data_IF_933971032593
#
_entry.id   IF_933971032593
#
_cell.length_a   1.000
_cell.length_b   1.000
_cell.length_c   1.000
_cell.angle_alpha   90.00
_cell.angle_beta   90.00
_cell.angle_gamma   90.00
#
_symmetry.space_group_name_H-M   'P 1'
#
loop_
_entity.id
_entity.type
_entity.pdbx_description
1 polymer ?
#
# COMPACT_ATOMS: atom_id res chain seq x y z
N UNK A 1 31.06 -12.91 -22.54
CA UNK A 1 30.09 -13.35 -23.76
C UNK A 1 28.82 -13.71 -22.75
N UNK A 2 28.40 -13.34 -21.67
CA UNK A 2 27.37 -13.65 -20.83
C UNK A 2 25.77 -12.48 -20.82
N UNK A 3 26.57 -11.43 -20.95
CA UNK A 3 25.61 -10.23 -21.13
C UNK A 3 24.99 -10.09 -22.54
N UNK A 4 24.87 -10.88 -22.98
CA UNK A 4 24.45 -11.19 -24.35
C UNK A 4 22.62 -12.22 -24.65
N UNK A 5 22.37 -11.76 -23.29
CA UNK A 5 20.70 -11.98 -23.43
C UNK A 5 20.20 -10.85 -23.00
N UNK A 6 19.46 -11.13 -24.69
CA UNK A 6 18.72 -9.73 -25.01
C UNK A 6 17.47 -9.10 -23.88
N UNK A 7 16.98 -8.16 -23.63
CA UNK A 7 15.57 -7.55 -23.11
C UNK A 7 14.45 -8.62 -23.28
N UNK A 8 14.38 -9.38 -24.14
CA UNK A 8 13.60 -10.22 -24.70
C UNK A 8 14.22 -11.59 -23.86
N UNK A 9 14.74 -12.29 -23.93
CA UNK A 9 15.41 -13.31 -23.07
C UNK A 9 14.93 -13.27 -21.50
N UNK A 10 15.04 -12.03 -20.85
CA UNK A 10 15.14 -11.85 -19.72
C UNK A 10 13.45 -11.56 -19.45
N UNK A 11 12.20 -10.82 -20.03
CA UNK A 11 11.03 -11.14 -20.24
C UNK A 11 10.59 -12.08 -20.16
N UNK A 12 10.88 -13.32 -21.05
CA UNK A 12 10.76 -14.79 -21.33
C UNK A 12 10.88 -15.28 -19.54
N UNK A 13 12.09 -15.13 -19.27
CA UNK A 13 12.44 -15.79 -17.77
C UNK A 13 11.29 -14.83 -16.28
N UNK A 14 11.01 -13.61 -16.66
CA UNK A 14 10.76 -12.76 -16.08
C UNK A 14 8.81 -13.55 -15.78
N UNK A 15 8.52 -13.51 -17.01
CA UNK A 15 7.42 -14.43 -17.26
C UNK A 15 6.89 -15.75 -16.69
N UNK A 16 8.22 -16.67 -17.06
CA UNK A 16 8.18 -17.97 -15.83
C UNK A 16 8.11 -17.98 -14.52
N UNK A 17 8.41 -16.72 -14.00
CA UNK A 17 8.65 -16.74 -12.55
C UNK A 17 7.48 -15.83 -12.16
N UNK A 18 6.64 -15.31 -13.01
CA UNK A 18 5.32 -14.43 -12.73
C UNK A 18 4.70 -15.50 -12.92
N UNK A 19 4.74 -16.78 -13.38
CA UNK A 19 3.65 -17.89 -13.95
C UNK A 19 3.76 -18.97 -12.38
N UNK A 20 5.09 -19.37 -11.85
CA UNK A 20 5.68 -19.91 -10.79
C UNK A 20 4.52 -19.10 -9.45
N UNK A 21 5.25 -17.60 -9.14
CA UNK A 21 5.00 -17.13 -7.76
C UNK A 21 3.81 -16.02 -8.08
N UNK A 22 3.22 -15.76 -9.45
CA UNK A 22 1.92 -15.03 -9.28
C UNK A 22 2.33 -13.61 -9.68
N UNK A 23 2.05 -12.55 -10.06
CA UNK A 23 2.16 -11.06 -10.25
C UNK A 23 1.66 -10.19 -8.86
N UNK A 24 0.64 -10.77 -8.19
CA UNK A 24 0.23 -10.63 -7.13
C UNK A 24 1.21 -10.53 -5.95
N UNK A 25 1.94 -11.65 -5.96
CA UNK A 25 3.26 -11.93 -5.03
C UNK A 25 4.82 -10.68 -5.61
N UNK A 26 4.55 -10.40 -6.32
CA UNK A 26 5.73 -9.72 -6.24
C UNK A 26 6.31 -8.43 -5.82
N UNK A 27 4.83 -7.92 -6.45
CA UNK A 27 5.04 -6.09 -5.28
C UNK A 27 4.70 -6.24 -3.56
N UNK A 28 4.86 -7.39 -3.26
CA UNK A 28 4.58 -7.78 -1.64
C UNK A 28 6.13 -7.80 -1.58
N UNK A 29 7.09 -8.98 -1.96
CA UNK A 29 8.55 -9.23 -1.83
C UNK A 29 9.44 -8.21 -2.43
N UNK A 30 8.85 -7.46 -2.97
CA UNK A 30 9.45 -6.00 -3.53
C UNK A 30 9.61 -4.73 -2.20
N UNK A 31 8.13 -4.72 -1.68
CA UNK A 31 7.98 -4.06 -0.72
C UNK A 31 8.61 -4.03 0.94
N UNK A 32 8.79 -5.89 0.70
CA UNK A 32 9.58 -5.92 1.88
C UNK A 32 11.17 -5.49 1.73
N UNK A 33 11.71 -5.74 0.59
CA UNK A 33 13.55 -5.86 -0.04
C UNK A 33 13.74 -4.82 0.32
N UNK A 34 12.49 -3.51 -0.41
CA UNK A 34 13.00 -2.30 -1.09
C UNK A 34 12.80 -1.27 0.58
N UNK A 35 11.83 -1.55 1.43
CA UNK A 35 12.15 -1.26 3.25
C UNK A 35 13.82 -1.61 3.72
N UNK A 36 14.22 -2.82 3.71
CA UNK A 36 15.28 -3.57 3.78
C UNK A 36 16.47 -2.33 3.08
N UNK A 37 16.28 -2.25 1.60
CA UNK A 37 17.46 -1.59 1.00
C UNK A 37 17.82 -0.11 1.11
N UNK A 38 15.89 1.04 1.27
CA UNK A 38 16.12 1.87 2.22
C UNK A 38 16.76 2.15 3.29
N UNK A 39 16.88 1.15 4.22
CA UNK A 39 17.30 1.27 5.84
C UNK A 39 18.81 1.28 5.58
N UNK A 40 18.88 0.31 4.66
CA UNK A 40 20.67 -0.20 4.27
C UNK A 40 21.24 1.08 3.90
N UNK A 41 20.95 1.98 2.53
CA UNK A 41 21.34 3.14 2.54
C UNK A 41 21.15 4.59 3.12
N UNK A 42 20.22 4.76 3.99
CA UNK A 42 20.31 5.83 5.12
C UNK A 42 21.54 5.69 6.11
N UNK A 43 21.61 4.42 6.57
CA UNK A 43 22.79 4.35 7.41
C UNK A 43 24.14 3.79 6.66
N UNK A 44 23.96 4.12 5.64
CA UNK A 44 25.51 4.20 4.52
C UNK A 44 25.48 5.28 4.30
N UNK A 45 24.26 6.58 3.94
CA UNK A 45 24.38 7.80 4.34
C UNK A 45 24.55 8.56 5.41
N UNK A 46 24.43 7.93 6.47
CA UNK A 46 24.17 8.70 8.05
C UNK A 46 26.26 8.05 8.36
N UNK A 47 26.91 7.36 7.55
CA UNK A 47 28.28 7.15 7.80
C UNK A 47 29.09 8.33 7.33
N UNK A 48 28.88 8.96 6.55
CA UNK A 48 29.62 9.70 5.72
C UNK A 48 29.60 11.43 5.83
N UNK A 49 27.93 12.08 6.66
CA UNK A 49 28.14 13.10 6.95
C UNK A 49 27.20 13.18 8.37
N UNK A 50 28.38 13.34 9.14
CA UNK A 50 27.59 14.36 10.27
C UNK A 50 27.61 15.68 10.00
N UNK A 51 25.66 16.00 9.49
CA UNK A 51 25.72 17.08 9.82
C UNK A 51 24.77 17.14 8.67
N UNK A 52 23.28 17.05 9.29
CA UNK A 52 22.08 17.77 8.97
C UNK A 52 21.13 16.97 8.68
N UNK A 53 19.49 16.69 10.03
CA UNK A 53 18.78 16.22 10.12
C UNK A 53 17.48 15.89 8.88
N UNK A 54 17.06 14.91 9.19
CA UNK A 54 15.50 14.53 8.27
C UNK A 54 14.33 15.65 7.98
N UNK A 55 14.07 15.58 7.06
CA UNK A 55 12.39 14.61 7.55
C UNK A 55 11.98 14.00 6.87
N UNK A 56 10.93 13.27 7.35
CA UNK A 56 9.92 11.52 7.56
C UNK A 56 9.36 12.05 6.29
N UNK A 57 9.62 11.58 5.08
CA UNK A 57 8.48 10.85 4.46
C UNK A 57 8.01 10.00 4.70
N UNK A 58 6.92 9.32 5.45
CA UNK A 58 5.77 8.16 5.29
C UNK A 58 5.45 8.12 3.80
N UNK A 59 5.73 7.18 3.23
CA UNK A 59 4.78 6.61 2.37
C UNK A 59 4.73 5.15 2.92
N UNK A 60 3.84 4.92 3.72
CA UNK A 60 2.73 3.75 3.89
C UNK A 60 1.45 3.92 3.87
N UNK A 61 0.65 3.06 2.91
CA UNK A 61 -0.44 2.68 2.95
C UNK A 61 -1.54 2.74 1.69
N UNK A 62 -1.20 1.09 1.23
CA UNK A 62 -2.11 1.13 1.10
C UNK A 62 -3.21 1.65 -0.50
N UNK A 63 -3.29 0.92 -1.99
CA UNK A 63 -3.95 0.52 -2.87
C UNK A 63 -4.64 -1.03 -2.38
N UNK A 64 -5.80 -0.55 -1.17
CA UNK A 64 -6.61 -2.25 -1.21
C UNK A 64 -6.63 -2.36 -3.20
N UNK A 65 -5.81 -3.76 -3.53
CA UNK A 65 -6.98 -4.20 -4.92
C UNK A 65 -7.35 -5.11 -3.96
N UNK A 66 -8.33 -5.63 -3.52
CA UNK A 66 -9.49 -6.49 -3.19
C UNK A 66 -9.88 -7.28 -4.84
N UNK A 67 -9.06 -8.03 -5.08
CA UNK A 67 -9.45 -8.93 -6.48
C UNK A 67 -9.62 -10.29 -6.44
N UNK A 68 -10.35 -10.44 -4.97
CA UNK A 68 -11.01 -11.56 -5.47
C UNK A 68 -11.74 -11.95 -6.49
N UNK A 69 -11.57 -13.20 -7.48
CA UNK A 69 -11.87 -13.76 -8.24
C UNK A 69 -13.54 -14.17 -8.19
N UNK A 70 -14.07 -13.18 -8.97
CA UNK A 70 -15.55 -14.23 -9.46
C UNK A 70 -16.59 -12.71 -10.37
N UNK A 71 -17.41 -13.48 -10.85
CA UNK A 71 -18.47 -12.37 -11.46
C UNK A 71 -17.87 -11.19 -12.45
N UNK A 72 -18.13 -11.59 -14.08
CA UNK A 72 -18.90 -10.75 -15.08
C UNK A 72 -20.02 -9.56 -14.17
N UNK A 73 -19.72 -8.47 -15.12
CA UNK A 73 -21.04 -7.80 -15.17
C UNK A 73 -21.15 -6.84 -13.89
N UNK A 74 -20.67 -5.77 -14.76
CA UNK A 74 -21.28 -3.86 -14.01
C UNK A 74 -21.63 -3.51 -12.41
N UNK A 75 -21.96 -2.21 -12.49
CA UNK A 75 -21.54 -0.86 -13.37
C UNK A 75 -20.61 -0.11 -12.45
N UNK A 76 -20.03 1.03 -13.14
CA UNK A 76 -19.60 1.96 -12.61
C UNK A 76 -20.24 3.59 -11.72
N UNK A 77 -21.22 3.31 -11.12
CA UNK A 77 -21.67 4.23 -9.86
C UNK A 77 -21.96 4.25 -8.75
N UNK A 78 -21.56 5.22 -8.36
CA UNK A 78 -21.36 5.47 -6.87
C UNK A 78 -19.53 6.38 -5.99
N UNK A 79 -19.67 7.23 -6.67
CA UNK A 79 -18.89 7.90 -5.53
C UNK A 79 -19.92 8.94 -4.84
N UNK A 80 -19.82 8.70 -3.21
CA UNK A 80 -19.75 9.97 -2.63
C UNK A 80 -18.94 10.61 -1.69
N UNK A 81 -18.88 11.66 -0.93
CA UNK A 81 -18.99 12.43 -0.04
C UNK A 81 -17.73 12.04 0.95
N UNK A 82 -17.13 13.70 0.26
CA UNK A 82 -16.05 14.32 1.64
C UNK A 82 -16.64 14.44 2.63
N UNK A 83 -16.46 14.07 3.84
CA UNK A 83 -17.26 14.34 5.40
C UNK A 83 -16.70 13.29 6.26
N UNK A 84 -15.80 12.48 5.91
CA UNK A 84 -15.61 11.82 7.64
C UNK A 84 -15.47 12.58 8.42
N UNK A 85 -15.95 11.74 9.49
CA UNK A 85 -16.16 12.15 11.26
C UNK A 85 -15.25 11.58 11.92
N UNK A 86 -14.51 11.78 13.22
CA UNK A 86 -13.16 10.99 13.54
C UNK A 86 -14.23 10.39 14.89
N UNK A 87 -13.75 9.37 15.74
CA UNK A 87 -14.44 8.79 16.73
C UNK A 87 -13.63 9.79 17.91
N UNK A 88 -14.40 10.38 19.23
CA UNK A 88 -13.74 10.84 19.92
C UNK A 88 -12.72 10.10 21.55
N UNK A 89 -13.15 8.77 21.34
CA UNK A 89 -13.18 7.60 22.03
C UNK A 89 -12.18 7.31 21.47
N UNK A 90 -11.87 6.38 20.45
CA UNK A 90 -10.38 5.76 19.79
C UNK A 90 -9.76 6.49 18.99
N UNK A 91 -10.24 7.66 18.44
CA UNK A 91 -9.61 8.41 17.09
C UNK A 91 -9.54 7.71 16.33
N UNK A 92 -10.64 6.75 15.78
CA UNK A 92 -10.86 6.40 14.24
C UNK A 92 -11.41 7.00 13.41
N UNK A 93 -11.02 6.97 12.10
CA UNK A 93 -12.14 8.04 10.91
C UNK A 93 -13.18 7.25 10.79
N UNK A 94 -14.07 7.68 10.43
CA UNK A 94 -15.91 6.68 10.28
C UNK A 94 -16.12 7.67 9.11
N UNK A 95 -16.88 6.98 8.47
CA UNK A 95 -17.78 7.56 7.32
C UNK A 95 -18.76 8.71 8.05
N UNK A 96 -18.85 9.32 7.25
CA UNK A 96 -20.29 11.10 7.64
C UNK A 96 -21.31 9.68 7.48
N UNK A 97 -21.68 10.23 9.04
CA UNK A 97 -23.24 9.71 9.56
C UNK A 97 -23.42 8.06 9.44
N UNK A 98 -21.78 7.52 9.98
CA UNK A 98 -21.67 6.55 10.66
C UNK A 98 -22.45 6.25 12.16
N UNK A 99 -23.99 5.74 12.54
CA UNK A 99 -23.86 5.48 14.25
C UNK A 99 -23.28 5.09 15.16
N UNK A 100 -22.24 4.23 14.65
CA UNK A 100 -21.19 3.74 15.65
C UNK A 100 -20.02 3.42 14.93
N UNK A 101 -19.17 3.14 15.63
CA UNK A 101 -17.23 3.24 15.75
C UNK A 101 -17.04 2.07 14.99
N UNK A 102 -16.75 1.51 13.84
CA UNK A 102 -16.53 0.11 13.66
C UNK A 102 -15.20 -0.09 14.13
N UNK A 103 -14.52 0.72 15.14
CA UNK A 103 -13.10 0.16 15.40
C UNK A 103 -13.43 -0.28 17.16
N UNK A 104 -14.45 0.92 17.73
CA UNK A 104 -14.25 0.78 19.48
C UNK A 104 -15.92 0.64 19.68
N UNK A 105 -16.64 0.20 18.51
CA UNK A 105 -18.64 0.38 18.84
C UNK A 105 -19.06 2.01 19.47
N UNK A 106 -18.14 2.63 20.03
CA UNK A 106 -19.02 3.82 20.38
C UNK A 106 -19.99 4.81 19.15
N UNK A 107 -20.93 5.07 20.02
CA UNK A 107 -21.93 5.41 19.31
C UNK A 107 -21.13 6.77 18.75
N UNK A 108 -21.45 7.08 17.62
CA UNK A 108 -20.84 8.10 16.93
C UNK A 108 -22.10 9.73 16.76
N UNK A 109 -22.05 10.86 17.00
CA UNK A 109 -23.16 11.43 17.04
C UNK A 109 -24.17 11.51 15.49
N UNK A 110 -25.46 11.55 15.83
CA UNK A 110 -26.69 11.77 15.05
C UNK A 110 -27.89 11.68 16.07
N UNK A 111 -27.86 12.09 16.91
CA UNK A 111 -29.51 12.30 17.78
C UNK A 111 -29.44 14.05 17.73
N UNK A 112 -30.53 13.92 16.79
CA UNK A 112 -31.58 14.45 16.79
C UNK A 112 -32.76 13.44 16.16
#
# INVERSE_FOLDING_TARGET
>A
MILGMGPLELILILVAVLLIFGPKNLPKIGSALGKTVKNVREGMDEGKDDEKSEPDASADDSVEVIADEDDADAPVEGAPAEGGQFCPKCGAHNAAGAGFCAKCGAKLGSDE
#
